data_IF_746459714056
#
_entry.id   IF_746459714056
#
_cell.length_a   1.000
_cell.length_b   1.000
_cell.length_c   1.000
_cell.angle_alpha   90.00
_cell.angle_beta   90.00
_cell.angle_gamma   90.00
#
_symmetry.space_group_name_H-M   'P 1'
#
loop_
_entity.id
_entity.type
_entity.pdbx_description
1 polymer ?
#
# COMPACT_ATOMS: atom_id res chain seq x y z
N UNK A 1 21.01 -0.62 -3.61
CA UNK A 1 21.73 -1.25 -2.21
C UNK A 1 21.36 -2.76 -1.80
N UNK A 2 21.84 -3.57 -1.73
CA UNK A 2 21.55 -5.20 -1.81
C UNK A 2 20.44 -4.98 -0.52
N UNK A 3 20.08 -6.21 -0.62
CA UNK A 3 18.94 -6.60 0.61
C UNK A 3 20.05 -6.52 1.85
N UNK A 4 19.66 -5.95 3.00
CA UNK A 4 20.28 -6.43 4.17
C UNK A 4 19.47 -7.20 4.90
N UNK A 5 20.06 -8.67 5.56
CA UNK A 5 18.86 -9.68 6.81
C UNK A 5 18.52 -8.58 7.98
N UNK A 6 17.67 -9.22 7.92
CA UNK A 6 17.05 -8.87 9.40
C UNK A 6 17.74 -9.33 10.67
N UNK A 7 18.02 -7.74 11.84
CA UNK A 7 18.96 -8.24 12.71
C UNK A 7 18.34 -9.30 14.03
N UNK A 8 18.59 -9.60 14.76
CA UNK A 8 18.10 -10.44 16.06
C UNK A 8 17.08 -9.82 16.83
N UNK A 9 17.36 -8.63 16.82
CA UNK A 9 16.23 -7.70 17.51
C UNK A 9 15.04 -7.21 16.54
N UNK A 10 15.34 -7.22 15.57
CA UNK A 10 13.92 -6.87 14.43
C UNK A 10 13.30 -8.18 14.85
N UNK A 11 13.57 -9.41 14.51
CA UNK A 11 13.36 -10.65 14.35
C UNK A 11 13.12 -11.10 15.92
N UNK A 12 13.18 -10.53 17.15
CA UNK A 12 12.45 -10.48 18.43
C UNK A 12 11.65 -9.70 18.30
N UNK A 13 11.63 -8.77 18.05
CA UNK A 13 10.72 -7.99 18.17
C UNK A 13 9.40 -8.29 16.98
N UNK A 14 9.29 -9.24 15.96
CA UNK A 14 8.24 -9.56 15.54
C UNK A 14 7.83 -10.95 16.08
N UNK A 15 8.88 -11.45 17.22
CA UNK A 15 8.38 -12.71 17.58
C UNK A 15 7.07 -12.32 18.57
N UNK A 16 7.55 -10.97 19.17
CA UNK A 16 6.96 -10.49 20.69
C UNK A 16 5.71 -10.02 20.64
N UNK A 17 5.94 -8.98 18.87
CA UNK A 17 4.54 -8.54 18.84
C UNK A 17 3.60 -8.89 17.65
N UNK A 18 4.24 -9.62 16.72
CA UNK A 18 3.43 -10.32 15.24
C UNK A 18 3.22 -9.45 14.41
N UNK A 19 4.39 -8.46 14.55
CA UNK A 19 4.27 -7.28 13.19
C UNK A 19 5.56 -6.69 13.62
N UNK A 20 6.48 -6.50 12.50
CA UNK A 20 7.40 -5.51 12.20
C UNK A 20 7.40 -4.35 11.31
N UNK A 21 7.64 -2.89 11.52
CA UNK A 21 7.71 -1.71 11.06
C UNK A 21 9.46 -1.28 10.66
N UNK A 22 9.54 -1.88 9.65
CA UNK A 22 10.68 -1.25 8.76
C UNK A 22 10.58 0.02 8.45
N UNK A 23 10.83 1.33 8.86
CA UNK A 23 11.06 2.50 8.11
C UNK A 23 11.96 2.84 7.21
N UNK A 24 11.77 3.65 6.00
CA UNK A 24 12.27 3.80 5.11
C UNK A 24 13.14 2.38 4.26
N UNK A 25 12.40 1.29 4.02
CA UNK A 25 12.58 0.07 3.21
C UNK A 25 13.01 0.94 1.98
N UNK A 26 12.52 1.46 1.68
CA UNK A 26 12.37 1.66 0.05
C UNK A 26 12.61 3.23 0.86
N UNK A 27 13.58 4.43 -0.28
CA UNK A 27 13.76 5.57 -0.43
C UNK A 27 12.77 6.35 -0.61
N UNK A 28 12.46 7.66 -0.30
CA UNK A 28 11.39 8.61 -0.79
C UNK A 28 11.34 9.15 -2.55
N UNK A 29 12.09 8.32 -3.11
CA UNK A 29 12.40 8.62 -4.42
C UNK A 29 11.51 7.76 -5.09
N UNK A 30 12.52 6.03 -4.50
CA UNK A 30 11.38 5.00 -4.78
C UNK A 30 10.02 4.85 -4.88
N UNK A 31 9.82 5.50 -3.48
CA UNK A 31 7.92 5.57 -3.24
C UNK A 31 7.68 7.01 -4.03
N UNK A 32 8.12 7.27 -4.22
CA UNK A 32 7.64 9.11 -4.84
C UNK A 32 7.16 8.36 -6.44
N UNK A 33 7.67 7.66 -7.19
CA UNK A 33 7.60 6.90 -8.39
C UNK A 33 6.38 5.88 -8.63
N UNK A 34 6.57 5.35 -7.52
CA UNK A 34 5.59 4.07 -7.11
C UNK A 34 4.13 5.13 -6.96
N UNK A 35 3.99 5.67 -6.09
CA UNK A 35 2.66 6.61 -6.21
C UNK A 35 2.49 7.15 -7.06
N UNK A 36 3.43 7.89 -8.14
CA UNK A 36 2.98 8.95 -9.02
C UNK A 36 2.51 7.33 -10.13
N UNK A 37 2.99 6.37 -10.39
CA UNK A 37 2.51 5.22 -11.21
C UNK A 37 1.41 5.14 -10.94
N UNK A 38 0.78 4.46 -9.44
CA UNK A 38 -0.33 4.86 -9.20
C UNK A 38 -1.36 5.87 -9.32
N UNK A 39 -1.04 6.98 -9.12
CA UNK A 39 -2.11 7.79 -9.57
C UNK A 39 -2.07 7.96 -11.35
N UNK A 40 -1.82 7.53 -11.86
CA UNK A 40 -1.92 7.67 -13.09
C UNK A 40 -2.25 6.31 -13.62
N UNK A 41 -2.80 5.49 -12.79
CA UNK A 41 -3.19 4.12 -13.19
C UNK A 41 -4.83 3.99 -13.57
N UNK A 42 -5.58 4.34 -14.27
CA UNK A 42 -6.98 4.44 -14.49
C UNK A 42 -7.57 3.02 -13.87
N UNK A 43 -6.99 1.91 -14.22
CA UNK A 43 -7.80 0.36 -13.74
C UNK A 43 -7.32 0.41 -12.36
N UNK A 44 -6.15 0.67 -11.81
CA UNK A 44 -6.47 0.95 -10.36
C UNK A 44 -7.25 1.58 -10.10
N UNK A 45 -7.48 2.72 -10.60
CA UNK A 45 -8.68 3.95 -9.78
C UNK A 45 -9.71 3.21 -10.16
N UNK A 46 -10.09 2.70 -11.05
CA UNK A 46 -11.73 2.26 -11.19
C UNK A 46 -11.94 0.92 -10.59
N UNK A 47 -11.27 0.19 -9.83
CA UNK A 47 -11.38 -1.03 -9.10
C UNK A 47 -11.16 -0.90 -7.60
N UNK A 48 -11.01 0.60 -7.17
CA UNK A 48 -10.39 1.37 -5.81
C UNK A 48 -12.23 1.31 -5.53
N UNK A 49 -12.66 0.80 -4.40
CA UNK A 49 -13.82 1.22 -3.26
C UNK A 49 -13.68 2.22 -2.28
N UNK A 50 -14.23 3.32 -2.31
CA UNK A 50 -14.07 3.94 -1.39
C UNK A 50 -14.99 3.86 -0.34
N UNK A 51 -14.28 3.54 1.26
CA UNK A 51 -14.71 3.46 2.49
C UNK A 51 -14.70 4.96 3.29
N UNK A 52 -15.63 5.70 4.13
CA UNK A 52 -15.89 7.05 4.37
C UNK A 52 -15.68 6.34 5.46
N UNK A 53 -14.49 7.33 6.72
CA UNK A 53 -14.83 6.80 7.85
C UNK A 53 -15.72 8.24 8.80
N UNK A 54 -16.20 7.54 10.16
CA UNK A 54 -17.04 8.46 10.70
C UNK A 54 -16.61 10.00 10.76
N UNK A 55 -15.94 10.78 10.31
CA UNK A 55 -15.45 11.99 9.86
C UNK A 55 -15.67 12.16 8.63
N UNK A 56 -16.08 11.36 7.83
CA UNK A 56 -16.48 11.69 6.26
C UNK A 56 -15.66 11.83 5.17
N UNK A 57 -13.72 11.19 5.88
CA UNK A 57 -12.58 10.83 5.47
C UNK A 57 -12.59 9.86 4.73
N UNK A 58 -12.52 9.66 3.11
CA UNK A 58 -12.75 8.62 2.14
C UNK A 58 -10.95 7.98 1.81
N UNK A 59 -11.32 6.96 2.61
CA UNK A 59 -9.71 6.05 2.43
C UNK A 59 -10.63 5.18 1.00
N UNK A 60 -9.43 5.32 0.12
CA UNK A 60 -9.89 4.44 -1.25
C UNK A 60 -8.81 3.23 -1.09
N UNK A 61 -9.39 2.24 -1.02
CA UNK A 61 -8.58 0.73 -1.23
C UNK A 61 -9.32 0.22 -2.71
N UNK A 62 -8.17 -0.33 -3.35
CA UNK A 62 -7.98 -0.87 -4.91
C UNK A 62 -7.16 -2.47 -4.06
N UNK A 63 -8.18 -3.65 -4.78
CA UNK A 63 -7.78 -5.44 -4.26
C UNK A 63 -7.04 -5.17 -5.52
N UNK A 64 -5.73 -5.56 -5.53
CA UNK A 64 -4.97 -6.25 -6.54
C UNK A 64 -4.20 -7.34 -6.73
N UNK A 65 -4.71 -8.44 -7.06
CA UNK A 65 -3.24 -9.63 -6.26
C UNK A 65 -2.58 -10.79 -7.20
N UNK A 66 -2.36 -9.89 -8.21
CA UNK A 66 -1.26 -10.34 -9.43
C UNK A 66 -0.15 -10.11 -9.55
N UNK A 67 0.67 -10.05 -9.34
CA UNK A 67 1.91 -9.41 -9.64
C UNK A 67 2.13 -9.81 -11.41
N UNK A 68 1.71 -8.64 -11.80
CA UNK A 68 2.49 -8.23 -13.37
C UNK A 68 3.71 -7.94 -13.39
N UNK A 69 4.25 -8.05 -14.65
CA UNK A 69 5.41 -7.48 -14.97
C UNK A 69 5.42 -5.69 -15.15
N UNK A 70 5.19 -5.36 -14.00
CA UNK A 70 4.48 -3.68 -13.43
C UNK A 70 5.85 -3.28 -11.94
N UNK A 71 4.79 -1.95 -12.01
CA UNK A 71 5.84 -1.19 -11.03
C UNK A 71 5.73 -2.14 -9.35
N UNK A 72 4.11 -2.20 -9.18
CA UNK A 72 3.82 -3.09 -7.75
C UNK A 72 4.15 -4.44 -8.00
N UNK A 73 4.40 -5.49 -8.90
CA UNK A 73 5.00 -6.70 -8.98
C UNK A 73 6.08 -6.51 -9.12
N UNK A 74 7.09 -5.19 -9.23
CA UNK A 74 8.40 -5.25 -9.06
C UNK A 74 8.81 -4.96 -7.64
N UNK A 75 7.72 -4.15 -6.93
CA UNK A 75 8.28 -3.98 -5.66
C UNK A 75 7.75 -5.27 -4.63
N UNK A 76 6.84 -5.65 -4.84
CA UNK A 76 6.17 -6.92 -4.21
C UNK A 76 7.15 -7.89 -4.43
N UNK A 77 7.64 -8.42 -5.22
CA UNK A 77 9.14 -9.39 -5.94
C UNK A 77 10.52 -9.02 -5.31
N UNK A 78 10.51 -7.64 -4.75
CA UNK A 78 12.05 -6.88 -4.28
C UNK A 78 12.50 -8.08 -3.31
N UNK A 79 13.62 -8.19 -3.63
CA UNK A 79 14.48 -8.61 -2.57
C UNK A 79 14.81 -8.00 -0.93
N UNK A 80 14.28 -7.08 -1.02
CA UNK A 80 14.14 -6.12 0.21
C UNK A 80 13.08 -6.41 0.86
N UNK A 81 11.80 -7.07 -0.08
CA UNK A 81 10.51 -7.97 1.31
C UNK A 81 10.50 -9.14 1.23
N UNK A 82 10.67 -10.32 -0.25
CA UNK A 82 10.85 -11.47 -0.33
C UNK A 82 11.74 -12.28 0.99
N UNK A 83 12.93 -11.49 1.04
CA UNK A 83 14.26 -12.31 1.68
C UNK A 83 13.86 -12.34 3.52
N UNK A 84 13.40 -10.92 3.76
CA UNK A 84 13.00 -10.70 4.91
C UNK A 84 11.62 -11.73 5.40
N UNK A 85 10.51 -11.63 4.53
CA UNK A 85 9.50 -12.51 4.72
C UNK A 85 9.72 -14.17 4.95
N UNK A 86 10.63 -14.29 3.90
CA UNK A 86 11.46 -15.76 4.05
C UNK A 86 11.47 -15.83 5.56
N UNK A 87 13.03 -14.87 5.82
CA UNK A 87 13.48 -14.54 7.32
C UNK A 87 12.62 -15.15 8.49
N UNK A 88 11.46 -14.18 8.52
CA UNK A 88 10.28 -14.24 9.21
C UNK A 88 9.73 -15.66 9.29
N UNK A 89 9.02 -16.02 8.33
CA UNK A 89 8.67 -17.37 7.99
C UNK A 89 9.32 -18.80 8.29
N UNK A 90 10.43 -18.68 7.87
CA UNK A 90 11.28 -19.79 8.08
C UNK A 90 11.70 -20.47 9.23
N UNK A 91 11.57 -19.13 10.38
CA UNK A 91 11.56 -19.73 11.92
C UNK A 91 10.10 -20.27 12.25
N UNK A 92 9.38 -20.25 10.69
CA UNK A 92 8.41 -21.42 11.67
C UNK A 92 7.96 -22.34 10.85
N UNK A 93 9.15 -23.23 9.82
CA UNK A 93 8.80 -23.76 8.82
C UNK A 93 7.86 -23.41 7.38
N UNK A 94 7.63 -22.41 7.26
CA UNK A 94 6.69 -21.72 5.67
C UNK A 94 7.55 -21.21 5.19
N UNK A 95 7.04 -21.74 3.74
CA UNK A 95 7.48 -21.09 2.58
C UNK A 95 6.58 -19.84 2.19
N UNK A 96 6.79 -18.45 1.96
CA UNK A 96 6.37 -17.73 1.83
C UNK A 96 5.75 -17.94 0.01
N UNK A 97 4.07 -18.87 0.23
CA UNK A 97 3.82 -18.92 -1.00
C UNK A 97 3.34 -17.70 -1.44
N UNK A 98 2.90 -16.63 -1.13
CA UNK A 98 1.86 -15.06 -1.41
C UNK A 98 2.79 -13.91 -0.79
N UNK A 99 3.51 -13.01 -1.16
CA UNK A 99 2.93 -11.61 -0.38
C UNK A 99 1.97 -10.85 -1.07
N UNK A 100 1.06 -10.28 -0.11
CA UNK A 100 0.12 -9.17 -0.65
C UNK A 100 1.26 -8.30 -0.15
N UNK A 101 1.05 -7.27 -1.14
CA UNK A 101 1.23 -5.87 -0.92
C UNK A 101 0.00 -5.02 -0.98
N UNK A 102 0.00 -4.31 0.35
CA UNK A 102 -1.65 -3.25 0.24
C UNK A 102 -1.19 -1.67 0.40
N UNK A 103 -1.02 -1.40 -0.98
CA UNK A 103 -1.00 0.75 -0.96
C UNK A 103 -1.86 1.13 -0.45
N UNK A 104 -1.64 1.65 0.68
CA UNK A 104 -2.82 2.32 1.62
C UNK A 104 -2.87 3.76 1.69
N UNK A 105 -3.75 4.64 0.56
CA UNK A 105 -4.28 5.80 0.09
C UNK A 105 -4.87 6.78 1.99
N UNK A 106 -4.42 7.60 2.47
CA UNK A 106 -5.13 8.35 3.44
C UNK A 106 -5.46 9.24 2.83
N UNK A 107 -6.66 9.59 2.64
CA UNK A 107 -7.30 10.87 1.92
C UNK A 107 -7.28 11.97 2.39
N UNK A 108 -7.15 13.27 2.46
CA UNK A 108 -7.45 14.64 2.55
C UNK A 108 -8.45 14.94 2.10
N UNK A 109 -8.91 15.43 3.10
CA UNK A 109 -10.62 16.22 2.99
C UNK A 109 -10.97 16.61 1.31
N UNK A 110 -11.53 15.80 1.12
CA UNK A 110 -12.50 16.15 -0.66
C UNK A 110 -13.59 17.36 -0.35
N UNK A 111 -13.70 18.63 -0.24
CA UNK A 111 -14.69 19.17 -0.12
C UNK A 111 -15.37 19.02 -1.74
N UNK A 112 -16.45 18.27 -1.53
CA UNK A 112 -17.43 18.49 -3.01
C UNK A 112 -17.36 20.07 -3.36
N UNK A 113 -17.39 19.60 -4.51
CA UNK A 113 -17.55 21.03 -5.16
C UNK A 113 -18.82 21.53 -5.19
N UNK A 114 -19.59 22.82 -4.58
CA UNK A 114 -20.71 22.92 -4.46
C UNK A 114 -21.18 23.36 -5.97
N UNK A 115 -22.12 22.08 -6.04
CA UNK A 115 -23.21 22.67 -7.38
C UNK A 115 -23.56 23.50 -7.32
N UNK A 116 -23.90 24.84 -8.12
CA UNK A 116 -24.87 26.01 -8.15
C UNK A 116 -25.89 25.53 -7.74
N UNK A 117 -26.80 26.57 -6.61
CA UNK A 117 -28.03 25.97 -6.97
C UNK A 117 -28.74 26.29 -8.22
N UNK A 118 -29.24 25.54 -8.97
CA UNK A 118 -30.22 26.25 -9.88
C UNK A 118 -31.67 26.16 -9.18
N UNK A 119 -31.53 28.06 -9.48
CA UNK A 119 -32.50 29.16 -9.65
C UNK A 119 -33.82 28.39 -10.09
N UNK A 120 -34.35 27.55 -9.62
CA UNK A 120 -35.58 27.67 -10.01
C UNK A 120 -36.70 28.54 -10.22
N UNK A 121 -37.60 29.06 -11.49
CA UNK A 121 -37.92 30.32 -11.67
C UNK A 121 -39.24 30.26 -10.62
N UNK A 122 -39.29 31.54 -11.18
CA UNK A 122 -40.56 31.73 -10.87
C UNK A 122 -41.07 32.92 -11.94
N UNK A 123 -41.68 33.01 -12.75
CA UNK A 123 -43.67 33.73 -12.33
C UNK A 123 -44.35 32.54 -13.81
#
# INVERSE_FOLDING_TARGET
MPPKPLSATEQAAYERDGYLLLRSLFDAEEMAILLDYARNDESLMASAYGRKDVAGRETRLALWNQPGENLYGLFSRSPRIVDRAEQLLDQGKRQAKHVLVEFVRHGTRITPALKPKDEGGGV
#
